data_IF_171944729285
#
_entry.id   IF_171944729285
#
_cell.length_a   1.000
_cell.length_b   1.000
_cell.length_c   1.000
_cell.angle_alpha   90.00
_cell.angle_beta   90.00
_cell.angle_gamma   90.00
#
_symmetry.space_group_name_H-M   'P 1'
#
loop_
_entity.id
_entity.type
_entity.pdbx_description
1 polymer ?
#
# COMPACT_ATOMS: atom_id res chain seq x y z
N UNK A 1 20.83 -42.63 -11.55
CA UNK A 1 21.96 -41.42 -11.39
C UNK A 1 21.41 -39.86 -11.61
N UNK A 2 21.02 -39.54 -12.86
CA UNK A 2 19.83 -38.10 -13.11
C UNK A 2 18.86 -38.11 -12.27
N UNK A 3 18.23 -38.64 -11.97
CA UNK A 3 16.59 -38.68 -11.32
C UNK A 3 17.39 -38.24 -9.93
N UNK A 4 18.19 -38.97 -9.37
CA UNK A 4 19.02 -38.51 -7.64
C UNK A 4 19.47 -37.22 -7.41
N UNK A 5 20.11 -36.83 -8.70
CA UNK A 5 20.71 -35.49 -8.65
C UNK A 5 19.71 -34.53 -8.60
N UNK A 6 18.92 -34.95 -9.70
CA UNK A 6 17.66 -33.76 -9.59
C UNK A 6 17.14 -33.43 -8.54
N UNK A 7 16.64 -34.74 -7.87
CA UNK A 7 15.85 -34.90 -6.53
C UNK A 7 16.56 -33.93 -5.15
N UNK A 8 17.89 -34.28 -5.44
CA UNK A 8 18.95 -33.97 -4.34
C UNK A 8 18.89 -32.01 -4.11
N UNK A 9 18.93 -31.65 -6.16
CA UNK A 9 18.67 -30.16 -6.32
C UNK A 9 17.29 -29.61 -5.28
N UNK A 10 16.27 -30.33 -5.73
CA UNK A 10 15.13 -29.58 -5.24
C UNK A 10 15.22 -29.78 -3.72
N UNK A 11 15.91 -30.54 -3.05
CA UNK A 11 15.61 -30.93 -2.12
C UNK A 11 16.74 -29.46 -1.05
N UNK A 12 17.87 -29.63 -1.69
CA UNK A 12 18.72 -28.29 -1.12
C UNK A 12 18.06 -26.66 -1.55
N UNK A 13 17.36 -26.59 -2.82
CA UNK A 13 16.64 -25.61 -2.83
C UNK A 13 15.53 -25.04 -2.00
N UNK A 14 14.84 -26.12 -1.40
CA UNK A 14 13.87 -26.62 -0.41
C UNK A 14 14.06 -26.19 0.77
N UNK A 15 15.15 -26.68 1.28
CA UNK A 15 16.16 -26.42 2.91
C UNK A 15 16.65 -24.63 2.91
N UNK A 16 17.28 -24.14 1.56
CA UNK A 16 17.66 -23.11 1.92
C UNK A 16 16.58 -22.17 1.38
N UNK A 17 15.48 -22.43 0.91
CA UNK A 17 14.11 -21.67 0.95
C UNK A 17 13.50 -21.34 2.46
N UNK A 18 13.49 -22.79 3.51
CA UNK A 18 13.31 -22.58 4.78
C UNK A 18 13.58 -21.99 5.37
N UNK A 19 15.24 -22.13 5.13
CA UNK A 19 16.38 -21.62 6.21
C UNK A 19 16.25 -19.80 5.96
N UNK A 20 16.08 -19.32 4.66
CA UNK A 20 15.64 -17.79 4.85
C UNK A 20 14.66 -17.22 5.12
N UNK A 21 13.80 -18.60 5.55
CA UNK A 21 12.33 -18.33 5.47
C UNK A 21 12.40 -17.75 7.43
N UNK A 22 13.08 -18.90 8.00
CA UNK A 22 12.97 -18.99 9.55
C UNK A 22 14.33 -18.45 10.06
N UNK A 23 15.36 -18.23 9.20
CA UNK A 23 16.44 -17.60 9.81
C UNK A 23 16.86 -16.15 9.64
N UNK A 24 16.36 -15.82 8.81
CA UNK A 24 16.09 -14.24 8.40
C UNK A 24 15.07 -13.25 8.00
N UNK A 25 13.70 -13.80 6.98
CA UNK A 25 12.47 -13.06 6.98
C UNK A 25 11.55 -13.28 8.63
N UNK A 26 11.67 -14.15 9.08
CA UNK A 26 10.72 -13.99 10.19
C UNK A 26 10.73 -13.03 11.44
N UNK A 27 12.61 -13.22 11.96
CA UNK A 27 12.97 -12.40 12.67
C UNK A 27 13.14 -11.20 12.35
N UNK A 28 12.92 -10.32 10.93
CA UNK A 28 12.75 -9.22 10.33
C UNK A 28 11.28 -8.77 10.17
N UNK A 29 10.61 -9.48 10.32
CA UNK A 29 9.35 -9.37 10.38
C UNK A 29 8.79 -8.88 11.47
N UNK A 30 9.53 -9.72 13.03
CA UNK A 30 8.91 -9.32 14.32
C UNK A 30 9.80 -8.13 14.68
N UNK A 31 10.79 -7.62 14.00
CA UNK A 31 11.94 -6.44 14.23
C UNK A 31 10.82 -5.68 13.70
N UNK A 32 10.53 -5.21 12.21
CA UNK A 32 9.63 -4.13 11.58
C UNK A 32 8.12 -4.25 12.57
N UNK A 33 7.70 -5.41 12.67
CA UNK A 33 6.66 -5.10 13.99
C UNK A 33 6.47 -4.26 14.54
N UNK A 34 7.94 -4.18 15.53
CA UNK A 34 8.21 -3.29 16.19
C UNK A 34 8.52 -2.25 16.40
N UNK A 35 8.96 -2.16 15.17
CA UNK A 35 8.79 -0.63 15.01
C UNK A 35 8.15 -0.03 14.02
N UNK A 36 7.42 -0.50 13.47
CA UNK A 36 5.91 0.31 13.28
C UNK A 36 4.78 0.97 13.64
N UNK A 37 5.24 0.18 15.32
CA UNK A 37 4.33 0.66 16.68
C UNK A 37 3.92 2.17 17.06
N UNK A 38 5.50 2.49 17.00
CA UNK A 38 5.16 4.14 17.53
C UNK A 38 5.06 4.93 16.44
N UNK A 39 5.10 4.65 15.04
CA UNK A 39 4.46 4.74 13.75
C UNK A 39 3.23 5.26 13.41
N UNK A 40 2.56 4.03 14.01
CA UNK A 40 1.22 4.38 13.94
C UNK A 40 0.52 4.75 15.35
N UNK A 41 1.11 5.15 16.20
CA UNK A 41 0.82 5.85 16.93
C UNK A 41 0.62 7.58 16.64
N UNK A 42 1.35 7.72 15.66
CA UNK A 42 1.60 9.20 15.56
C UNK A 42 0.45 9.25 14.31
N UNK A 43 0.59 8.63 13.79
CA UNK A 43 -0.27 8.52 12.48
C UNK A 43 -1.72 8.46 13.16
N UNK A 44 -1.78 7.53 14.35
CA UNK A 44 -3.70 7.84 14.98
C UNK A 44 -3.86 8.89 15.70
N UNK A 45 -2.76 9.91 15.84
CA UNK A 45 -2.85 11.30 16.49
C UNK A 45 -2.77 12.31 15.62
N UNK A 46 -3.23 12.08 14.37
CA UNK A 46 -2.53 12.77 13.27
C UNK A 46 -1.08 13.45 12.99
N UNK A 47 -0.54 13.24 13.88
CA UNK A 47 1.08 13.88 13.82
C UNK A 47 1.66 13.06 12.38
N UNK A 48 1.73 13.47 11.34
CA UNK A 48 1.90 12.76 10.01
C UNK A 48 3.48 12.99 9.78
N UNK A 49 4.09 14.26 10.03
CA UNK A 49 5.26 14.22 9.92
C UNK A 49 5.98 13.50 10.55
N UNK A 50 5.46 13.16 12.04
CA UNK A 50 6.21 11.93 13.16
C UNK A 50 6.01 11.02 13.00
N UNK A 51 4.83 10.64 12.22
CA UNK A 51 4.60 9.37 11.45
C UNK A 51 5.45 8.71 10.51
N UNK A 52 5.88 9.90 9.45
CA UNK A 52 6.63 9.80 8.24
C UNK A 52 8.06 9.60 8.43
N UNK A 53 8.54 10.24 9.56
CA UNK A 53 10.38 10.65 9.83
C UNK A 53 10.46 10.44 10.53
N UNK A 54 9.55 9.58 11.68
CA UNK A 54 9.86 9.57 12.97
C UNK A 54 10.62 10.76 14.34
N UNK A 55 11.32 10.52 14.95
CA UNK A 55 11.21 11.86 16.27
C UNK A 55 12.60 11.43 16.68
N UNK A 56 13.26 11.16 16.07
CA UNK A 56 15.05 10.74 16.15
C UNK A 56 15.46 9.70 16.91
N UNK A 57 13.85 8.86 17.50
CA UNK A 57 14.50 7.60 18.90
C UNK A 57 13.81 6.54 17.90
N UNK A 58 12.24 7.15 17.31
CA UNK A 58 11.62 5.77 16.89
C UNK A 58 11.89 6.24 15.48
N UNK A 59 11.75 5.15 14.24
CA UNK A 59 12.13 5.15 12.97
C UNK A 59 10.13 5.57 13.06
N UNK A 60 10.33 6.15 11.81
CA UNK A 60 8.74 6.78 10.63
C UNK A 60 8.69 5.55 9.51
N UNK A 61 7.20 5.89 8.84
CA UNK A 61 7.29 4.62 7.96
C UNK A 61 7.91 4.89 6.75
N UNK A 62 8.73 6.46 6.66
CA UNK A 62 9.46 6.03 4.97
C UNK A 62 10.72 5.27 5.47
N UNK A 63 11.78 5.05 6.83
CA UNK A 63 12.75 4.38 6.98
C UNK A 63 12.23 2.75 7.06
N UNK A 64 10.82 2.81 7.71
CA UNK A 64 10.42 1.08 8.15
C UNK A 64 10.19 0.24 6.65
N UNK A 65 9.70 1.46 5.45
CA UNK A 65 9.30 0.83 4.27
C UNK A 65 10.68 0.73 3.45
N UNK A 66 11.64 1.40 3.61
CA UNK A 66 13.25 1.53 3.13
C UNK A 66 13.92 -0.13 3.90
N UNK A 67 13.96 0.31 4.80
CA UNK A 67 14.97 -0.74 6.11
C UNK A 67 14.16 -2.13 6.20
N UNK A 68 12.99 -2.44 5.81
CA UNK A 68 12.39 -3.55 6.03
C UNK A 68 11.57 -3.94 4.55
N UNK A 69 11.57 -3.53 3.89
CA UNK A 69 11.34 -3.53 1.77
C UNK A 69 10.45 -5.26 1.96
N UNK A 70 11.43 -5.98 2.50
CA UNK A 70 11.00 -7.33 1.87
C UNK A 70 10.41 -7.72 2.94
N UNK A 71 9.64 -7.32 4.25
CA UNK A 71 9.05 -7.71 4.91
C UNK A 71 7.25 -7.39 4.83
N UNK A 72 6.24 -7.76 5.30
CA UNK A 72 4.98 -7.11 5.10
C UNK A 72 4.70 -5.80 5.75
N UNK A 73 5.23 -5.85 6.76
CA UNK A 73 5.49 -4.14 7.63
C UNK A 73 6.30 -3.12 6.86
N UNK A 74 6.93 -3.48 5.93
CA UNK A 74 7.32 -2.58 5.22
C UNK A 74 6.80 -2.41 3.73
N UNK A 75 5.81 -3.56 3.33
CA UNK A 75 4.80 -2.66 3.01
C UNK A 75 3.77 -2.36 2.91
N UNK A 76 3.33 -2.37 4.50
CA UNK A 76 2.10 -1.77 4.93
C UNK A 76 2.69 -0.28 5.69
N UNK A 77 4.04 -0.29 5.70
CA UNK A 77 4.45 1.50 6.07
C UNK A 77 4.37 1.97 4.52
N UNK A 78 4.69 1.18 3.51
CA UNK A 78 4.49 2.30 2.02
C UNK A 78 3.05 3.11 2.57
N UNK A 79 2.40 2.02 2.62
CA UNK A 79 0.91 2.29 2.54
C UNK A 79 0.27 3.54 3.85
N UNK A 80 1.18 3.47 5.21
CA UNK A 80 0.91 4.28 5.84
C UNK A 80 1.46 5.46 5.64
N UNK A 81 2.85 5.61 4.85
CA UNK A 81 3.50 6.75 4.04
C UNK A 81 2.80 7.23 3.26
N UNK A 82 1.72 6.66 2.20
CA UNK A 82 1.17 7.14 1.05
C UNK A 82 0.14 7.71 2.02
N UNK A 83 -0.31 7.49 2.85
CA UNK A 83 -1.49 8.14 3.35
C UNK A 83 -1.22 9.39 4.05
N UNK A 84 -0.31 9.27 5.10
CA UNK A 84 0.21 10.51 5.44
C UNK A 84 0.35 11.49 4.46
N UNK A 85 1.42 11.11 3.60
CA UNK A 85 1.70 12.57 2.71
C UNK A 85 0.16 12.86 1.72
N UNK A 86 -0.15 12.14 1.36
CA UNK A 86 -1.83 12.43 1.15
C UNK A 86 -2.68 13.25 2.30
N UNK A 87 -2.77 13.15 3.64
CA UNK A 87 -3.37 14.11 4.18
C UNK A 87 -2.14 15.44 4.64
N UNK A 88 -1.06 15.36 4.24
CA UNK A 88 -0.59 16.54 4.02
C UNK A 88 -0.66 17.48 2.96
N UNK A 89 -0.83 16.82 2.13
CA UNK A 89 -1.73 17.35 0.70
C UNK A 89 -0.07 17.67 -0.25
N UNK A 90 0.72 16.51 0.15
CA UNK A 90 2.18 16.22 -0.52
C UNK A 90 1.58 14.73 -1.59
N UNK A 91 0.61 15.27 -2.76
CA UNK A 91 -0.19 14.45 -3.30
C UNK A 91 0.92 13.54 -4.33
N UNK A 92 1.68 14.18 -5.03
CA UNK A 92 3.21 13.33 -5.82
C UNK A 92 3.91 12.14 -4.82
N UNK A 93 4.22 12.75 -3.69
CA UNK A 93 4.93 11.67 -2.64
C UNK A 93 3.42 10.64 -2.15
N UNK A 94 2.47 10.78 -2.08
CA UNK A 94 1.55 9.93 -1.61
C UNK A 94 1.00 8.96 -3.01
N UNK A 95 1.35 9.50 -4.24
CA UNK A 95 1.09 8.45 -4.94
C UNK A 95 2.24 7.17 -5.53
N UNK A 96 3.39 8.17 -5.07
CA UNK A 96 4.72 7.07 -5.02
C UNK A 96 4.75 6.11 -4.48
N UNK A 97 4.62 6.15 -2.72
CA UNK A 97 4.18 5.51 -2.04
C UNK A 97 3.14 4.41 -1.52
N UNK A 98 1.58 4.83 -2.08
CA UNK A 98 1.14 4.36 -2.62
C UNK A 98 1.40 3.02 -3.39
N UNK A 99 1.94 3.49 -4.49
CA UNK A 99 2.25 2.36 -5.60
C UNK A 99 3.27 1.31 -5.57
N UNK A 100 4.53 1.93 -4.23
CA UNK A 100 5.23 0.79 -4.24
C UNK A 100 4.47 -0.16 -3.42
N UNK A 101 3.32 -0.22 -2.37
CA UNK A 101 2.37 -0.64 -1.72
C UNK A 101 2.12 -1.63 -2.41
N UNK A 102 2.25 -3.05 -1.99
CA UNK A 102 1.40 -4.33 -2.46
C UNK A 102 0.60 -5.11 -1.57
N UNK A 103 0.15 -5.56 -1.53
CA UNK A 103 -1.32 -6.76 -0.58
C UNK A 103 -2.02 -7.75 -1.27
N UNK A 104 -1.68 -8.75 -0.35
CA UNK A 104 -3.02 -9.96 -1.06
C UNK A 104 -4.72 -9.18 0.54
N UNK A 105 -4.20 -8.50 0.59
CA UNK A 105 -5.11 -7.80 2.03
C UNK A 105 -6.44 -7.29 0.35
N UNK A 106 -7.29 -7.76 -0.53
CA UNK A 106 -8.13 -7.07 -1.42
C UNK A 106 -9.13 -5.83 -0.57
N UNK A 107 -9.21 -5.61 0.42
CA UNK A 107 -9.56 -4.14 1.23
C UNK A 107 -8.84 -2.71 0.79
N UNK A 108 -7.09 -3.21 1.52
CA UNK A 108 -6.32 -2.53 1.94
C UNK A 108 -5.80 -2.23 0.47
N UNK A 109 -5.97 -2.81 -0.85
CA UNK A 109 -5.46 -2.70 -2.03
C UNK A 109 -6.48 -2.16 -2.42
N UNK A 110 -7.83 -2.20 -2.46
CA UNK A 110 -8.57 -1.17 -3.23
C UNK A 110 -8.96 0.34 -2.40
N UNK A 111 -8.25 0.52 -1.11
CA UNK A 111 -8.17 1.89 -0.43
C UNK A 111 -7.15 2.51 -1.39
N UNK A 112 -5.96 1.89 -1.30
CA UNK A 112 -4.68 2.79 -1.62
C UNK A 112 -4.96 3.11 -3.15
N UNK A 113 -5.68 2.34 -4.22
CA UNK A 113 -5.91 2.20 -5.30
C UNK A 113 -6.90 3.63 -5.59
N UNK A 114 -7.76 3.76 -4.45
CA UNK A 114 -8.94 4.86 -4.24
C UNK A 114 -7.77 5.79 -3.90
N UNK A 115 -6.89 5.82 -2.75
CA UNK A 115 -6.23 6.89 -2.69
C UNK A 115 -5.34 7.66 -3.74
N UNK A 116 -4.92 6.73 -4.21
CA UNK A 116 -4.50 7.45 -5.69
C UNK A 116 -4.96 8.22 -6.39
N UNK A 117 -6.45 7.75 -6.89
CA UNK A 117 -7.45 8.17 -7.46
C UNK A 117 -7.88 9.75 -6.86
N UNK A 118 -8.01 9.75 -5.48
CA UNK A 118 -8.09 11.16 -4.32
C UNK A 118 -6.78 11.79 -5.13
N UNK A 119 -5.63 11.18 -4.58
CA UNK A 119 -4.54 12.48 -5.73
C UNK A 119 -4.46 13.19 -6.16
N UNK A 120 -5.12 12.76 -7.47
CA UNK A 120 -4.72 12.57 -8.91
C UNK A 120 -6.08 13.81 -8.66
N UNK A 121 -7.10 13.44 -8.28
CA UNK A 121 -8.09 14.49 -8.27
C UNK A 121 -7.99 15.19 -7.67
N UNK A 122 -7.39 15.69 -6.75
CA UNK A 122 -6.43 17.08 -5.69
C UNK A 122 -5.46 18.06 -6.96
N UNK A 123 -4.76 16.77 -7.81
CA UNK A 123 -3.65 17.36 -8.72
C UNK A 123 -4.51 17.46 -9.90
N UNK A 124 -5.72 18.20 -10.09
CA UNK A 124 -6.99 18.37 -11.35
C UNK A 124 -6.68 17.31 -12.55
N UNK A 125 -6.22 15.89 -12.26
CA UNK A 125 -5.64 14.99 -13.31
C UNK A 125 -7.09 14.25 -13.34
N UNK A 126 -8.26 14.68 -13.64
CA UNK A 126 -9.55 13.69 -13.78
C UNK A 126 -9.42 12.35 -14.24
N UNK A 127 -8.87 12.36 -15.59
CA UNK A 127 -8.37 11.14 -16.25
C UNK A 127 -8.18 9.81 -15.63
N UNK A 128 -6.57 10.30 -14.69
CA UNK A 128 -6.50 8.81 -14.13
C UNK A 128 -6.98 8.98 -12.78
N UNK A 129 -7.54 10.28 -11.90
CA UNK A 129 -8.76 9.77 -11.27
C UNK A 129 -9.76 8.58 -11.25
N UNK A 130 -10.30 8.86 -12.27
CA UNK A 130 -11.35 7.94 -12.86
C UNK A 130 -10.88 6.42 -13.21
N UNK A 131 -9.35 6.57 -13.44
CA UNK A 131 -8.68 5.17 -14.17
C UNK A 131 -8.35 4.28 -12.83
N UNK A 132 -7.98 5.00 -11.49
CA UNK A 132 -7.71 4.76 -10.39
C UNK A 132 -9.08 3.86 -9.59
N UNK A 133 -9.82 4.99 -9.57
CA UNK A 133 -11.39 4.35 -9.09
C UNK A 133 -11.85 3.21 -9.55
N UNK A 134 -12.01 3.40 -11.30
CA UNK A 134 -11.86 1.85 -11.99
C UNK A 134 -11.22 1.17 -11.45
N UNK A 135 -10.11 1.08 -10.95
CA UNK A 135 -8.88 -0.04 -10.90
C UNK A 135 -9.55 -0.26 -9.07
N UNK A 136 -9.72 0.37 -8.51
CA UNK A 136 -10.15 0.25 -7.13
C UNK A 136 -11.60 -0.61 -6.83
N UNK A 137 -12.28 -0.49 -7.94
CA UNK A 137 -14.24 -1.06 -7.99
C UNK A 137 -13.77 -2.63 -8.49
N UNK A 138 -12.87 -2.69 -9.56
CA UNK A 138 -12.37 -3.97 -10.17
C UNK A 138 -11.54 -5.14 -9.24
N UNK A 139 -10.86 -4.48 -8.51
CA UNK A 139 -10.05 -5.15 -7.52
C UNK A 139 -10.94 -5.46 -6.46
N UNK A 140 -11.75 -4.96 -5.64
CA UNK A 140 -12.93 -5.25 -4.86
C UNK A 140 -13.78 -6.04 -4.97
N UNK A 141 -14.22 -6.72 -4.02
CA UNK A 141 -15.35 -8.04 -4.11
C UNK A 141 -15.99 -8.20 -2.82
N UNK A 142 -16.11 -6.50 -2.63
CA UNK A 142 -16.56 -6.29 -1.18
C UNK A 142 -17.44 -5.23 -1.61
N UNK A 143 -18.52 -5.14 -1.46
CA UNK A 143 -19.66 -3.96 -1.33
C UNK A 143 -19.57 -2.34 -0.77
N UNK A 144 -18.69 -2.89 0.10
CA UNK A 144 -18.11 -1.51 0.75
C UNK A 144 -17.12 -0.53 -0.03
N UNK A 145 -16.09 -1.27 -0.42
CA UNK A 145 -15.32 -0.16 -1.38
C UNK A 145 -15.62 -0.48 -2.74
N UNK A 146 -16.29 -1.26 -3.26
CA UNK A 146 -16.82 -0.78 -4.50
C UNK A 146 -17.74 0.07 -4.46
N UNK A 147 -19.04 0.54 -3.83
CA UNK A 147 -19.80 1.41 -3.37
C UNK A 147 -19.32 2.60 -3.32
N UNK A 148 -18.19 2.66 -2.32
CA UNK A 148 -17.85 3.84 -2.01
C UNK A 148 -16.57 4.43 -3.35
N UNK A 149 -16.33 3.95 -4.27
CA UNK A 149 -15.35 4.26 -5.80
C UNK A 149 -16.53 4.43 -6.61
N UNK A 150 -17.95 3.43 -6.93
CA UNK A 150 -18.67 3.71 -7.79
C UNK A 150 -19.51 5.42 -7.22
N UNK A 151 -19.65 5.95 -6.24
CA UNK A 151 -19.71 6.95 -5.60
C UNK A 151 -18.71 8.41 -6.20
N UNK A 152 -17.39 8.07 -6.04
CA UNK A 152 -16.29 8.56 -5.98
C UNK A 152 -16.53 9.14 -7.80
N UNK A 153 -16.65 8.30 -8.38
CA UNK A 153 -16.50 7.95 -9.82
C UNK A 153 -17.66 8.75 -10.26
N UNK A 154 -18.79 8.32 -10.07
CA UNK A 154 -19.94 9.19 -10.56
C UNK A 154 -20.00 10.70 -10.24
N UNK A 155 -19.59 10.59 -8.75
CA UNK A 155 -19.45 12.62 -8.49
C UNK A 155 -18.49 13.68 -9.83
N UNK A 156 -17.24 12.68 -9.59
CA UNK A 156 -16.43 13.12 -10.75
C UNK A 156 -17.02 13.37 -12.00
N UNK A 157 -17.48 12.34 -12.31
CA UNK A 157 -18.46 12.62 -14.35
C UNK A 157 -19.25 13.40 -14.06
N UNK A 158 -20.16 13.71 -13.47
CA UNK A 158 -21.44 14.78 -12.77
C UNK A 158 -20.29 16.59 -12.42
N UNK A 159 -19.44 16.14 -11.98
CA UNK A 159 -18.31 17.42 -12.06
C UNK A 159 -18.22 17.85 -13.33
N UNK A 160 -17.64 17.13 -14.17
CA UNK A 160 -17.36 17.19 -15.25
C UNK A 160 -18.34 17.57 -16.63
N UNK A 161 -19.40 17.53 -16.05
CA UNK A 161 -21.08 17.66 -16.69
C UNK A 161 -20.93 16.05 -17.90
N UNK A 162 -20.37 14.73 -17.34
CA UNK A 162 -20.66 13.84 -18.47
C UNK A 162 -21.90 13.16 -17.51
N UNK A 163 -23.15 13.97 -17.19
CA UNK A 163 -24.28 13.12 -17.20
C UNK A 163 -24.60 11.56 -17.69
N UNK A 164 -24.65 11.79 -18.82
CA UNK A 164 -24.87 10.36 -19.17
C UNK A 164 -23.90 9.00 -18.69
N UNK A 165 -22.98 8.90 -18.22
CA UNK A 165 -21.97 8.41 -17.68
C UNK A 165 -22.29 8.59 -15.93
N UNK A 166 -22.17 9.34 -15.45
CA UNK A 166 -22.65 9.28 -14.36
C UNK A 166 -23.85 8.18 -13.55
N UNK A 167 -24.93 8.07 -14.53
CA UNK A 167 -26.42 7.58 -14.62
C UNK A 167 -26.55 5.93 -14.42
N UNK A 168 -25.54 5.68 -15.08
CA UNK A 168 -24.81 4.00 -15.70
C UNK A 168 -24.15 3.32 -14.30
#
# INVERSE_FOLDING_TARGET
AKLMRIVAVIIAVIALFVGYQNLYLLPLEDEATSEMFTAEIYFAKDSFNLALNGDGQFLGFIDIANDYASTKQGELANYYAGISYLQLKEFNNAIDYLKDFSSDDIILSSLALGSIGDCYLELNDTDNALSYYKKAISNSDNSFTTAKYLMKEALVMENNSDFDKALK
#
